data_IF_199131428752
#
_entry.id   IF_199131428752
#
_cell.length_a   1.000
_cell.length_b   1.000
_cell.length_c   1.000
_cell.angle_alpha   90.00
_cell.angle_beta   90.00
_cell.angle_gamma   90.00
#
_symmetry.space_group_name_H-M   'P 1'
#
loop_
_entity.id
_entity.type
_entity.pdbx_description
1 polymer ?
#
# COMPACT_ATOMS: atom_id res chain seq x y z
N UNK A 1 -2.72 2.25 -8.32
CA UNK A 1 -3.79 1.23 -7.91
C UNK A 1 -5.15 0.39 -7.68
N UNK A 2 -5.68 1.88 -7.98
CA UNK A 2 -7.13 1.86 -8.26
C UNK A 2 -7.54 0.40 -9.50
N UNK A 3 -6.51 0.91 -10.56
CA UNK A 3 -6.55 0.33 -12.10
C UNK A 3 -6.33 -1.01 -11.84
N UNK A 4 -5.60 -1.48 -10.68
CA UNK A 4 -5.05 -2.70 -11.41
C UNK A 4 -5.66 -4.08 -11.25
N UNK A 5 -7.57 -3.82 -10.16
CA UNK A 5 -8.44 -5.02 -10.67
C UNK A 5 -9.01 -4.97 -11.74
N UNK A 6 -8.88 -3.99 -13.08
CA UNK A 6 -9.52 -3.54 -14.14
C UNK A 6 -8.22 -4.51 -15.35
N UNK A 7 -6.76 -4.24 -14.77
CA UNK A 7 -6.18 -5.10 -16.11
C UNK A 7 -5.82 -6.39 -15.28
N UNK A 8 -6.16 -6.90 -14.42
CA UNK A 8 -6.66 -8.18 -14.07
C UNK A 8 -7.75 -9.09 -14.66
N UNK A 9 -8.58 -8.22 -15.06
CA UNK A 9 -9.78 -8.48 -15.13
C UNK A 9 -10.02 -8.50 -16.66
N UNK A 10 -9.14 -7.76 -17.39
CA UNK A 10 -9.45 -7.08 -19.08
C UNK A 10 -8.02 -7.26 -19.40
N UNK A 11 -7.27 -8.07 -19.37
CA UNK A 11 -5.57 -8.42 -19.35
C UNK A 11 -5.45 -7.71 -21.06
N UNK A 12 -6.36 -7.74 -21.93
CA UNK A 12 -5.99 -7.21 -23.53
C UNK A 12 -6.61 -5.84 -23.20
N UNK A 13 -6.90 -5.06 -22.58
CA UNK A 13 -7.85 -3.59 -22.24
C UNK A 13 -6.51 -2.67 -23.15
N UNK A 14 -7.15 -2.20 -24.27
CA UNK A 14 -6.08 -1.23 -24.87
C UNK A 14 -6.97 -0.04 -24.84
N UNK A 15 -6.18 1.15 -24.84
CA UNK A 15 -6.26 2.80 -25.36
C UNK A 15 -5.58 2.99 -25.97
N UNK A 16 -5.89 3.73 -27.10
CA UNK A 16 -5.49 4.36 -28.30
C UNK A 16 -4.25 3.45 -29.04
N UNK A 17 -4.93 2.23 -29.11
CA UNK A 17 -4.03 1.13 -29.77
C UNK A 17 -2.71 0.72 -29.21
N UNK A 18 -2.85 0.83 -27.86
CA UNK A 18 -1.55 0.68 -26.69
C UNK A 18 -2.47 -0.25 -25.56
N UNK A 19 -1.87 -1.38 -25.62
CA UNK A 19 -2.40 -2.59 -24.45
C UNK A 19 -1.61 -2.02 -23.58
N UNK A 20 -2.91 -1.70 -22.37
CA UNK A 20 -2.59 -1.07 -21.26
C UNK A 20 -1.66 -1.53 -20.41
N UNK A 21 -1.89 -3.15 -20.03
CA UNK A 21 -0.34 -4.01 -19.59
C UNK A 21 0.57 -3.71 -19.77
N UNK A 22 0.96 -3.48 -21.29
CA UNK A 22 2.38 -3.67 -21.50
C UNK A 22 2.83 -1.88 -21.24
N UNK A 23 1.83 -1.20 -21.68
CA UNK A 23 2.58 0.05 -20.98
C UNK A 23 3.03 0.31 -19.62
N UNK A 24 2.37 -0.58 -19.05
CA UNK A 24 2.93 -0.50 -17.34
C UNK A 24 3.50 -1.50 -17.43
N UNK A 25 3.88 -2.80 -17.76
CA UNK A 25 5.12 -3.39 -17.64
C UNK A 25 6.48 -2.87 -18.22
N UNK A 26 6.14 -1.60 -18.86
CA UNK A 26 7.63 -0.80 -19.81
C UNK A 26 7.77 0.01 -19.21
N UNK A 27 6.83 0.67 -18.28
CA UNK A 27 7.17 1.94 -17.02
C UNK A 27 7.38 0.79 -15.71
N UNK A 28 7.53 0.03 -15.39
CA UNK A 28 7.80 -0.88 -14.39
C UNK A 28 9.16 -1.22 -14.70
N UNK A 29 9.53 -1.90 -15.67
CA UNK A 29 11.24 -1.89 -16.44
C UNK A 29 12.28 -0.85 -16.27
N UNK A 30 11.40 0.50 -16.39
CA UNK A 30 11.79 1.58 -16.64
C UNK A 30 12.77 1.99 -15.48
N UNK A 31 11.68 1.89 -14.33
CA UNK A 31 12.12 2.51 -12.82
C UNK A 31 12.80 2.04 -12.74
N UNK A 32 13.70 0.57 -12.72
CA UNK A 32 14.51 -0.05 -12.44
C UNK A 32 15.87 0.21 -13.24
N UNK A 33 15.92 0.26 -14.56
CA UNK A 33 16.75 0.79 -15.67
C UNK A 33 17.69 2.16 -15.31
N UNK A 34 19.05 1.74 -14.85
CA UNK A 34 19.89 3.00 -15.10
C UNK A 34 20.41 3.92 -16.18
N UNK A 35 19.98 3.49 -17.40
CA UNK A 35 19.63 3.72 -18.97
C UNK A 35 18.37 4.89 -19.02
N UNK A 36 17.19 4.57 -18.21
CA UNK A 36 15.95 5.52 -18.58
C UNK A 36 16.12 6.72 -17.69
N UNK A 37 15.27 7.16 -18.58
CA UNK A 37 14.80 8.82 -18.28
C UNK A 37 13.76 8.67 -16.67
N UNK A 38 12.91 7.49 -16.70
CA UNK A 38 12.43 7.05 -15.43
C UNK A 38 12.96 6.60 -14.48
N UNK A 39 13.78 6.28 -14.50
CA UNK A 39 14.94 5.63 -13.36
C UNK A 39 14.91 6.24 -11.66
N UNK A 40 14.55 5.24 -11.23
CA UNK A 40 14.38 5.90 -9.74
C UNK A 40 15.59 4.73 -8.96
N UNK A 41 16.97 5.74 -8.77
CA UNK A 41 17.84 5.10 -7.70
C UNK A 41 17.69 4.52 -6.89
N UNK A 42 18.53 3.50 -6.25
CA UNK A 42 18.20 2.92 -4.79
C UNK A 42 18.10 4.31 -3.85
N UNK A 43 17.98 3.79 -3.05
CA UNK A 43 18.04 4.79 -1.73
C UNK A 43 19.21 4.81 -0.92
N UNK A 44 19.64 6.26 -0.71
CA UNK A 44 20.48 6.64 -0.23
C UNK A 44 20.34 7.76 1.03
N UNK A 45 19.30 7.77 1.78
CA UNK A 45 18.62 8.81 2.91
C UNK A 45 17.81 8.59 3.62
N UNK A 46 17.33 9.53 4.28
CA UNK A 46 16.48 9.89 5.11
C UNK A 46 14.66 9.33 4.70
N UNK A 47 13.83 9.64 5.16
CA UNK A 47 12.54 9.12 4.36
C UNK A 47 12.41 9.66 3.42
N UNK A 48 11.52 9.18 2.18
CA UNK A 48 11.20 9.44 0.88
C UNK A 48 9.68 9.21 0.62
N UNK A 49 9.07 10.07 -0.51
CA UNK A 49 7.95 10.14 -0.82
C UNK A 49 7.81 8.84 -1.78
N UNK A 50 8.84 8.60 -2.56
CA UNK A 50 9.31 7.20 -3.10
C UNK A 50 8.90 5.96 -2.66
N UNK A 51 9.12 6.11 -1.14
CA UNK A 51 8.43 4.95 -0.42
C UNK A 51 6.99 4.72 -0.34
N UNK A 52 6.30 5.75 -0.46
CA UNK A 52 4.65 5.49 -0.87
C UNK A 52 4.37 5.09 -1.78
N UNK A 53 4.79 5.51 -3.19
CA UNK A 53 4.55 5.09 -4.55
C UNK A 53 5.29 3.56 -4.70
N UNK A 54 6.03 3.06 -4.04
CA UNK A 54 6.66 1.58 -4.49
C UNK A 54 5.74 0.88 -3.63
N UNK A 55 5.32 1.31 -2.55
CA UNK A 55 4.41 0.59 -1.38
C UNK A 55 2.82 0.46 -2.66
N UNK A 56 2.49 1.86 -3.05
CA UNK A 56 1.67 1.70 -3.38
C UNK A 56 1.24 0.70 -5.19
N UNK A 57 2.60 0.66 -5.72
CA UNK A 57 3.31 -0.47 -6.68
C UNK A 57 2.99 -2.02 -6.27
N UNK A 58 3.26 -2.18 -5.07
CA UNK A 58 3.62 -3.73 -4.66
C UNK A 58 2.25 -3.92 -4.62
N UNK A 59 1.22 -2.98 -3.65
CA UNK A 59 -0.28 -3.54 -3.71
C UNK A 59 -0.99 -3.98 -5.34
N UNK A 60 -0.25 -3.05 -6.29
CA UNK A 60 -1.11 -2.92 -7.57
C UNK A 60 -0.38 -4.06 -8.31
N UNK A 61 0.87 -4.29 -8.29
CA UNK A 61 1.78 -5.62 -8.66
C UNK A 61 1.12 -6.90 -8.13
N UNK A 62 0.90 -7.14 -6.95
CA UNK A 62 -0.13 -8.79 -6.46
C UNK A 62 -1.41 -8.19 -6.79
N UNK A 63 -2.15 -6.87 -6.88
CA UNK A 63 -3.46 -7.11 -7.54
C UNK A 63 -3.69 -7.49 -8.63
N UNK A 64 -3.19 -7.34 -9.65
CA UNK A 64 -2.53 -7.79 -11.29
C UNK A 64 -1.32 -8.70 -11.59
N UNK A 65 -0.76 -9.16 -10.60
CA UNK A 65 0.27 -10.19 -10.62
C UNK A 65 0.49 -11.05 -12.06
N UNK A 66 -0.76 -11.53 -12.43
CA UNK A 66 -0.67 -12.55 -13.60
C UNK A 66 -0.63 -11.23 -14.83
N UNK A 67 -0.33 -10.29 -14.97
CA UNK A 67 -0.67 -9.42 -15.77
C UNK A 67 0.69 -8.13 -15.91
N UNK A 68 1.34 -7.80 -14.74
CA UNK A 68 2.50 -7.03 -14.50
C UNK A 68 3.63 -7.33 -14.00
N UNK A 69 3.42 -8.65 -12.66
CA UNK A 69 4.68 -8.81 -12.31
C UNK A 69 4.86 -10.08 -12.95
N UNK A 70 4.33 -11.34 -13.42
CA UNK A 70 4.58 -12.59 -13.54
C UNK A 70 5.41 -13.03 -15.21
N UNK A 71 4.85 -12.11 -16.21
CA UNK A 71 5.16 -11.66 -17.49
C UNK A 71 6.96 -11.19 -17.63
N UNK A 72 7.44 -10.12 -16.65
CA UNK A 72 8.58 -9.59 -16.51
C UNK A 72 9.87 -11.29 -16.30
N UNK A 73 10.51 -10.90 -17.41
CA UNK A 73 11.75 -11.49 -17.31
C UNK A 73 12.63 -11.65 -15.67
N UNK A 74 13.23 -13.10 -15.54
CA UNK A 74 13.99 -12.74 -14.28
C UNK A 74 14.92 -11.36 -13.85
N UNK A 75 15.65 -11.14 -15.27
CA UNK A 75 16.53 -10.22 -14.65
C UNK A 75 15.83 -8.75 -14.54
N UNK A 76 14.35 -8.80 -15.49
CA UNK A 76 13.80 -7.30 -14.68
C UNK A 76 13.02 -7.67 -13.38
N UNK A 77 12.63 -8.78 -12.90
CA UNK A 77 12.32 -9.05 -11.60
C UNK A 77 13.34 -8.58 -10.41
N UNK A 78 14.50 -9.04 -10.74
CA UNK A 78 15.62 -8.70 -9.68
C UNK A 78 15.86 -7.17 -9.61
N UNK A 79 16.02 -6.55 -11.08
CA UNK A 79 16.35 -5.47 -10.96
C UNK A 79 15.73 -4.59 -10.17
N UNK A 80 14.09 -4.75 -10.51
CA UNK A 80 12.85 -4.01 -9.90
C UNK A 80 12.45 -4.34 -8.18
N UNK A 81 13.38 -5.36 -8.04
CA UNK A 81 13.24 -5.88 -6.40
C UNK A 81 14.28 -5.04 -5.50
N UNK A 82 15.28 -4.99 -6.21
CA UNK A 82 16.73 -4.83 -5.61
C UNK A 82 16.06 -3.09 -5.30
N UNK A 83 15.39 -2.73 -6.43
CA UNK A 83 14.82 -1.21 -6.57
C UNK A 83 14.06 -0.92 -4.65
N UNK A 84 13.32 -1.88 -4.96
CA UNK A 84 11.81 -1.77 -4.04
C UNK A 84 12.41 -1.84 -2.84
N UNK A 85 13.44 -3.22 -2.43
CA UNK A 85 14.12 -3.96 -0.93
C UNK A 85 14.84 -2.17 -0.89
N UNK A 86 15.41 -1.67 -1.18
CA UNK A 86 16.57 -0.45 -0.97
C UNK A 86 15.42 0.57 -0.33
N UNK A 87 14.21 0.89 -0.54
CA UNK A 87 13.23 1.36 0.15
C UNK A 87 12.94 0.81 1.12
N UNK A 88 12.22 -0.66 0.75
CA UNK A 88 11.30 -0.90 2.04
C UNK A 88 11.94 -1.45 3.04
N UNK A 89 13.57 -1.72 3.01
CA UNK A 89 14.00 -1.34 4.33
C UNK A 89 14.72 -0.52 4.74
N UNK A 90 14.47 0.57 3.99
CA UNK A 90 15.13 2.37 4.40
C UNK A 90 14.18 2.52 5.55
N UNK A 91 14.69 3.79 6.13
CA UNK A 91 14.10 4.47 6.98
C UNK A 91 12.83 5.38 6.61
N UNK A 92 11.76 5.30 7.33
CA UNK A 92 10.56 5.26 7.28
C UNK A 92 10.36 6.55 8.29
N UNK A 93 8.84 7.47 7.91
CA UNK A 93 8.29 8.37 9.17
C UNK A 93 7.21 7.27 9.87
N UNK A 94 7.83 7.42 11.42
CA UNK A 94 6.67 6.69 12.39
C UNK A 94 5.62 7.10 12.50
N UNK A 95 5.05 6.47 11.25
CA UNK A 95 3.49 6.65 10.93
C UNK A 95 2.51 6.01 10.41
N UNK A 96 1.78 6.31 9.46
CA UNK A 96 0.87 5.13 8.53
C UNK A 96 1.75 4.71 7.28
N UNK A 97 3.21 5.64 7.00
CA UNK A 97 4.40 5.37 6.15
C UNK A 97 4.73 4.05 6.54
N UNK A 98 5.30 3.60 7.73
CA UNK A 98 5.30 2.33 7.85
C UNK A 98 4.66 0.79 6.94
N UNK A 99 3.19 1.28 6.29
CA UNK A 99 2.35 0.44 5.60
C UNK A 99 3.32 0.33 4.77
N UNK A 100 3.85 1.35 3.87
CA UNK A 100 4.72 0.65 2.67
C UNK A 100 5.54 0.05 2.40
N UNK A 101 6.55 0.02 3.73
CA UNK A 101 7.98 -0.35 4.11
C UNK A 101 7.17 -2.19 4.05
N UNK A 102 5.79 -2.12 4.99
CA UNK A 102 5.07 -3.91 5.11
C UNK A 102 4.71 -4.42 3.45
N UNK A 103 4.05 -3.28 2.61
CA UNK A 103 3.51 -3.93 1.55
C UNK A 103 4.72 -4.10 0.94
N UNK A 104 5.79 -3.50 0.40
CA UNK A 104 7.09 -3.80 -0.21
C UNK A 104 7.84 -4.91 0.56
N UNK A 105 7.80 -5.02 1.63
CA UNK A 105 8.42 -6.13 2.08
C UNK A 105 7.71 -7.25 2.16
N UNK A 106 6.45 -7.41 1.96
CA UNK A 106 5.60 -8.40 2.27
C UNK A 106 5.07 -8.89 0.33
N UNK A 107 5.46 -8.23 -0.57
CA UNK A 107 5.36 -8.38 -1.63
C UNK A 107 6.78 -9.13 -2.12
N UNK A 108 7.58 -8.69 -2.10
CA UNK A 108 8.79 -9.22 -2.50
C UNK A 108 9.42 -10.88 -1.44
N UNK A 109 8.96 -10.42 -0.29
CA UNK A 109 8.81 -11.98 0.33
C UNK A 109 7.15 -12.89 -0.44
N UNK A 110 6.34 -12.78 -0.67
CA UNK A 110 5.57 -13.34 -1.52
C UNK A 110 6.39 -14.18 -2.91
N UNK A 111 6.83 -13.13 -3.35
CA UNK A 111 7.95 -13.63 -4.39
C UNK A 111 9.11 -14.10 -4.49
N UNK A 112 9.38 -14.59 -3.14
CA UNK A 112 10.46 -15.55 -3.11
C UNK A 112 11.72 -15.05 -2.86
N UNK A 113 11.61 -13.40 -2.68
CA UNK A 113 13.37 -12.64 -2.07
C UNK A 113 13.38 -12.91 -0.98
N UNK A 114 14.97 -12.59 -0.53
CA UNK A 114 14.96 -12.40 0.97
C UNK A 114 14.78 -10.92 1.22
N UNK A 115 13.77 -11.20 2.34
CA UNK A 115 14.01 -10.28 3.38
C UNK A 115 14.14 -9.79 4.48
N UNK A 116 14.42 -8.21 5.45
CA UNK A 116 14.30 -8.26 6.98
C UNK A 116 13.43 -8.47 7.43
N UNK A 117 13.19 -9.59 7.75
CA UNK A 117 11.83 -10.06 8.26
C UNK A 117 11.89 -9.31 9.81
N UNK A 118 12.61 -9.10 10.53
CA UNK A 118 12.57 -8.77 11.83
C UNK A 118 12.24 -6.87 11.75
N UNK A 119 12.74 -6.18 10.57
CA UNK A 119 12.17 -4.99 10.27
C UNK A 119 10.36 -5.06 9.76
N UNK A 120 10.24 -5.53 9.17
CA UNK A 120 8.88 -5.84 8.67
C UNK A 120 7.95 -6.59 9.64
N UNK A 121 8.05 -7.78 10.88
CA UNK A 121 7.42 -7.91 11.90
C UNK A 121 7.47 -6.45 13.23
N UNK A 122 8.91 -5.69 12.95
CA UNK A 122 8.33 -4.46 13.92
C UNK A 122 8.01 -3.86 13.34
N UNK A 123 7.53 -3.15 12.48
CA UNK A 123 6.76 -2.03 11.92
C UNK A 123 5.22 -2.62 11.77
N UNK A 124 5.03 -4.01 11.70
CA UNK A 124 3.38 -4.12 12.01
C UNK A 124 3.17 -4.10 13.23
N UNK A 125 3.98 -4.56 14.35
CA UNK A 125 4.12 -4.19 15.90
C UNK A 125 3.57 -3.04 16.18
N UNK A 126 5.06 -2.11 15.23
CA UNK A 126 4.40 -0.51 15.89
C UNK A 126 3.18 -0.30 15.23
N UNK A 127 2.80 -0.71 13.89
CA UNK A 127 1.37 -0.19 13.45
C UNK A 127 0.31 -0.71 14.50
N UNK A 128 0.30 -1.67 14.78
CA UNK A 128 -0.72 -2.21 15.90
C UNK A 128 -0.80 -1.51 17.02
N UNK A 129 0.41 -0.97 17.46
CA UNK A 129 0.43 -0.11 18.58
C UNK A 129 0.00 0.95 19.13
N UNK A 130 -0.38 1.43 17.88
CA UNK A 130 -1.25 2.81 17.68
C UNK A 130 -2.62 2.66 17.86
N UNK A 131 -3.00 1.45 17.71
CA UNK A 131 -4.54 1.61 18.29
C UNK A 131 -5.52 1.83 19.33
N UNK A 132 -6.17 2.14 19.32
CA UNK A 132 -6.83 3.47 20.38
C UNK A 132 -8.22 2.46 20.92
N UNK A 133 -8.50 2.05 20.53
CA UNK A 133 -10.01 1.30 20.49
C UNK A 133 -10.80 1.65 19.48
N UNK A 134 -12.10 0.73 19.66
CA UNK A 134 -13.16 1.12 18.68
C UNK A 134 -13.20 1.68 17.25
N UNK A 135 -12.56 0.85 16.76
CA UNK A 135 -11.74 0.70 15.41
C UNK A 135 -10.59 2.36 15.18
N UNK A 136 -9.96 2.92 16.10
CA UNK A 136 -9.39 3.95 16.03
C UNK A 136 -7.78 3.90 15.92
N UNK A 137 -7.35 4.50 15.07
CA UNK A 137 -5.44 4.60 15.18
C UNK A 137 -5.28 6.25 15.78
N UNK A 138 -3.86 6.17 16.48
CA UNK A 138 -3.37 7.52 16.84
C UNK A 138 -2.14 7.46 15.67
N UNK A 139 -2.41 8.28 14.42
CA UNK A 139 -1.52 8.58 13.17
C UNK A 139 -0.52 9.62 14.09
N UNK A 140 0.69 9.78 15.18
CA UNK A 140 1.42 10.51 15.15
C UNK A 140 1.60 12.04 14.07
N UNK A 141 1.53 12.89 15.32
CA UNK A 141 0.80 13.30 16.14
C UNK A 141 -0.26 13.50 16.29
N UNK A 142 -1.32 13.02 15.13
CA UNK A 142 -2.81 13.43 15.08
C UNK A 142 -3.98 12.40 15.06
N UNK A 143 -4.90 12.68 15.70
CA UNK A 143 -6.24 11.63 16.13
C UNK A 143 -7.26 11.80 15.19
N UNK A 144 -7.68 11.48 13.92
CA UNK A 144 -8.47 12.36 13.08
C UNK A 144 -8.76 11.20 12.08
N UNK A 145 -9.59 11.48 11.07
CA UNK A 145 -10.50 11.44 10.17
C UNK A 145 -9.18 10.51 9.30
N UNK A 146 -7.84 11.46 8.72
CA UNK A 146 -7.19 11.03 8.17
C UNK A 146 -5.97 9.48 8.65
N UNK A 147 -6.19 9.15 9.66
CA UNK A 147 -5.74 8.72 11.09
C UNK A 147 -6.35 7.56 11.13
N UNK A 148 -7.72 7.32 10.99
CA UNK A 148 -8.63 6.03 11.13
C UNK A 148 -8.38 5.87 8.91
N UNK A 149 -8.73 6.84 8.46
CA UNK A 149 -8.75 6.51 7.18
C UNK A 149 -7.56 5.39 6.77
N UNK A 150 -6.34 5.49 6.70
CA UNK A 150 -5.21 5.24 6.49
C UNK A 150 -4.78 3.85 6.94
N UNK A 151 -5.41 4.11 8.25
CA UNK A 151 -5.25 2.38 8.96
C UNK A 151 -6.34 1.43 8.62
N UNK A 152 -7.03 1.80 8.53
CA UNK A 152 -8.36 0.91 8.42
C UNK A 152 -8.88 0.55 6.94
N UNK A 153 -7.28 1.64 6.11
CA UNK A 153 -7.59 1.11 4.99
C UNK A 153 -6.27 -0.12 4.26
N UNK A 154 -5.03 0.81 4.93
CA UNK A 154 -4.02 -0.02 4.67
C UNK A 154 -3.63 -1.52 5.59
N UNK A 155 -3.89 -1.15 6.82
CA UNK A 155 -4.12 -2.75 7.26
C UNK A 155 -4.82 -3.78 6.92
N UNK A 156 -6.66 -3.73 6.47
CA UNK A 156 -6.92 -5.40 6.04
C UNK A 156 -6.54 -5.31 4.46
N UNK A 157 -5.92 -4.39 3.73
CA UNK A 157 -5.88 -4.54 2.36
C UNK A 157 -4.54 -5.45 2.45
N UNK A 158 -3.77 -4.95 3.56
CA UNK A 158 -2.37 -5.68 4.24
C UNK A 158 -2.90 -7.28 4.19
N UNK A 159 -3.92 -6.97 5.23
CA UNK A 159 -4.10 -8.77 5.72
C UNK A 159 -4.71 -9.26 4.72
N UNK A 160 -5.41 -9.42 4.07
CA UNK A 160 -5.93 -9.91 2.71
C UNK A 160 -4.70 -10.30 2.11
N UNK A 161 -4.21 -9.58 1.17
CA UNK A 161 -3.61 -9.95 0.47
C UNK A 161 -2.08 -10.29 0.50
N UNK A 162 -1.42 -10.39 1.98
CA UNK A 162 0.00 -10.92 2.38
C UNK A 162 -0.20 -11.74 3.78
N UNK A 163 -1.03 -10.93 4.69
CA UNK A 163 -1.07 -10.88 6.35
C UNK A 163 -1.60 -12.59 6.46
N UNK A 164 -2.62 -13.05 6.15
CA UNK A 164 -3.58 -14.26 6.45
C UNK A 164 -2.23 -15.37 5.59
N UNK A 165 -1.60 -15.22 4.66
CA UNK A 165 -0.60 -16.01 4.87
C UNK A 165 0.68 -15.88 5.54
N UNK A 166 1.52 -14.86 5.63
CA UNK A 166 2.68 -14.49 6.09
C UNK A 166 2.97 -14.35 7.75
N UNK A 167 1.59 -13.79 8.32
CA UNK A 167 1.93 -13.24 9.59
C UNK A 167 0.25 -13.38 10.16
N UNK A 168 -0.19 -14.39 10.23
CA UNK A 168 -1.93 -14.51 10.38
C UNK A 168 -2.25 -13.62 11.79
N UNK A 169 -1.70 -13.53 12.69
CA UNK A 169 -1.70 -13.43 14.61
C UNK A 169 -1.85 -11.32 13.93
N UNK A 170 -1.15 -11.24 13.16
CA UNK A 170 -1.17 -9.18 13.05
C UNK A 170 -2.50 -9.05 12.13
N UNK A 171 -2.54 -10.02 10.81
CA UNK A 171 -3.49 -10.08 9.97
C UNK A 171 -5.04 -10.13 10.76
N UNK A 172 -5.19 -10.80 11.39
CA UNK A 172 -6.39 -11.25 12.33
C UNK A 172 -6.66 -9.76 13.04
N UNK A 173 -5.82 -9.53 13.91
CA UNK A 173 -5.62 -8.07 14.65
C UNK A 173 -6.19 -6.80 13.99
N UNK A 174 -5.67 -6.53 12.53
CA UNK A 174 -6.09 -5.54 11.58
C UNK A 174 -7.48 -5.24 11.29
N UNK A 175 -7.92 -6.74 10.99
CA UNK A 175 -9.34 -7.11 10.45
C UNK A 175 -10.54 -6.72 11.72
N UNK A 176 -10.17 -7.42 13.04
CA UNK A 176 -10.62 -7.21 13.85
C UNK A 176 -10.55 -6.14 14.22
N UNK A 177 -9.80 -5.09 14.42
CA UNK A 177 -10.03 -3.80 14.45
C UNK A 177 -10.67 -2.79 13.01
N UNK A 178 -10.86 -3.10 12.39
CA UNK A 178 -11.81 -2.70 11.34
C UNK A 178 -13.11 -2.91 11.25
N UNK A 179 -13.29 -3.77 12.28
CA UNK A 179 -15.09 -4.93 12.70
C UNK A 179 -15.12 -3.64 13.50
N UNK A 180 -14.84 -3.18 14.45
CA UNK A 180 -14.83 -2.26 15.60
C UNK A 180 -14.70 -0.87 15.06
N UNK A 181 -14.49 -0.56 13.86
CA UNK A 181 -14.74 0.93 13.36
C UNK A 181 -15.89 0.96 12.03
N UNK A 182 -16.13 -0.49 12.15
CA UNK A 182 -17.81 -0.54 11.23
C UNK A 182 -19.07 -0.36 12.04
N UNK A 183 -18.58 -0.98 13.21
CA UNK A 183 -19.88 -0.39 13.97
C UNK A 183 -19.89 1.00 14.26
N UNK A 184 -18.57 1.66 14.73
CA UNK A 184 -18.99 3.00 14.54
C UNK A 184 -19.09 3.60 13.70
N UNK A 185 -18.84 3.59 12.86
CA UNK A 185 -18.83 4.76 11.56
C UNK A 185 -20.10 5.43 11.63
N UNK A 186 -21.02 4.40 11.33
CA UNK A 186 -22.65 5.25 11.09
C UNK A 186 -22.51 6.25 12.23
N UNK A 187 -22.23 6.81 13.31
CA UNK A 187 -22.04 7.79 14.05
C UNK A 187 -21.43 8.94 13.58
N UNK A 188 -20.62 8.69 12.86
CA UNK A 188 -19.70 9.61 12.17
C UNK A 188 -20.46 10.61 11.38
N UNK A 189 -21.37 10.41 10.72
CA UNK A 189 -22.70 11.09 9.52
C UNK A 189 -24.11 11.94 10.50
N UNK A 190 -24.52 13.20 10.00
CA UNK A 190 -25.35 13.73 10.58
C UNK A 190 -26.52 12.96 9.80
N UNK A 191 -27.61 13.09 10.48
CA UNK A 191 -28.91 12.51 9.59
C UNK A 191 -29.39 12.92 8.29
N UNK A 192 -28.99 13.94 7.96
CA UNK A 192 -29.13 14.26 6.36
C UNK A 192 -27.55 14.01 5.49
N UNK A 193 -26.78 12.97 5.87
CA UNK A 193 -25.77 12.01 5.23
C UNK A 193 -24.46 12.89 5.88
N UNK A 194 -24.25 14.07 5.85
CA UNK A 194 -22.68 14.83 6.17
C UNK A 194 -22.39 14.07 7.15
N UNK A 195 -20.85 14.11 6.79
CA UNK A 195 -19.83 13.17 7.48
C UNK A 195 -19.47 14.81 8.25
N UNK A 196 -19.06 14.18 9.43
CA UNK A 196 -18.18 15.39 10.47
C UNK A 196 -16.46 15.83 9.40
N UNK A 197 -16.53 16.94 9.68
CA UNK A 197 -15.74 17.72 9.29
C UNK A 197 -14.36 17.96 10.67
N UNK A 198 -13.59 16.45 10.24
CA UNK A 198 -12.75 16.24 11.76
C UNK A 198 -11.28 15.84 11.26
N UNK A 199 -10.10 17.21 11.43
CA UNK A 199 -9.00 17.08 11.47
C UNK A 199 -8.39 16.88 9.79
N UNK A 200 -6.85 17.07 9.49
CA UNK A 200 -6.30 17.48 8.34
C UNK A 200 -6.65 16.64 7.49
N UNK A 201 -6.28 16.92 6.22
CA UNK A 201 -6.62 16.44 4.83
C UNK A 201 -7.74 16.09 4.47
N UNK A 202 -9.02 16.84 4.86
CA UNK A 202 -10.79 16.35 4.85
C UNK A 202 -10.96 16.99 3.30
N UNK A 203 -10.63 17.61 2.72
CA UNK A 203 -10.75 18.34 1.15
C UNK A 203 -10.57 16.95 0.53
N UNK A 204 -9.46 16.20 0.53
CA UNK A 204 -9.22 15.11 0.22
C UNK A 204 -10.17 13.80 0.26
N UNK A 205 -10.28 13.81 1.54
CA UNK A 205 -11.32 13.12 1.89
C UNK A 205 -12.71 13.07 1.16
N UNK A 206 -13.18 13.98 1.18
CA UNK A 206 -14.18 14.52 0.78
C UNK A 206 -14.34 14.45 -0.62
N UNK A 207 -13.60 14.37 -1.33
CA UNK A 207 -13.16 14.03 -2.97
C UNK A 207 -13.44 12.36 -2.85
N UNK A 208 -13.12 11.59 -1.79
CA UNK A 208 -13.26 9.66 -2.26
C UNK A 208 -14.67 9.64 -2.01
N UNK A 209 -15.60 10.10 -1.30
CA UNK A 209 -17.45 10.37 -0.78
C UNK A 209 -18.14 10.56 -2.08
N UNK A 210 -17.26 11.51 -2.95
CA UNK A 210 -18.11 11.98 -3.99
C UNK A 210 -18.19 11.12 -5.41
N UNK A 211 -17.33 10.25 -5.01
CA UNK A 211 -17.39 8.88 -6.26
C UNK A 211 -18.29 7.89 -6.26
N UNK A 212 -19.42 8.03 -5.50
CA UNK A 212 -20.43 6.71 -5.52
C UNK A 212 -21.24 7.19 -6.21
#
# INVERSE_FOLDING_TARGET
FVAAPLLKDNPELEMNGIKVADYYRYQLINISNPESRSYIPHRTGGPSQTLLELGSLAISMKAAQEVLWNPLTKKQKDSLAATMLSYGEGPTIGSNWMFFNVFILSFLKDQGYAVNESYLESNLQKLLARYRGEGWYNDAPAYDYYSAWAYQTYGPIWAEMFGKKQYPQYARQFMENQHDMVDNYPFLFSRDGRMNMWGRSICYLSLIHISE
#
